data_IF_512669996319
#
_entry.id   IF_512669996319
#
_cell.length_a   1.000
_cell.length_b   1.000
_cell.length_c   1.000
_cell.angle_alpha   90.00
_cell.angle_beta   90.00
_cell.angle_gamma   90.00
#
_symmetry.space_group_name_H-M   'P 1'
#
loop_
_entity.id
_entity.type
_entity.pdbx_description
1 polymer ?
#
# COMPACT_ATOMS: atom_id res chain seq x y z
N UNK A 1 -55.04 24.29 27.14
CA UNK A 1 -53.75 24.60 28.49
C UNK A 1 -52.39 24.02 28.35
N UNK A 2 -51.82 24.59 27.64
CA UNK A 2 -50.86 25.16 28.26
C UNK A 2 -49.33 24.79 27.92
N UNK A 3 -48.82 25.04 27.04
CA UNK A 3 -47.60 25.76 27.66
C UNK A 3 -46.32 24.79 28.30
N UNK A 4 -45.33 24.79 28.32
CA UNK A 4 -44.13 25.94 27.67
C UNK A 4 -42.89 25.69 27.55
N UNK A 5 -42.11 26.66 26.73
CA UNK A 5 -40.59 26.45 26.57
C UNK A 5 -39.63 26.34 27.60
N UNK A 6 -38.72 25.58 27.79
CA UNK A 6 -37.65 26.83 26.80
C UNK A 6 -35.49 25.83 27.33
N UNK A 7 -34.75 25.62 27.57
CA UNK A 7 -33.58 26.40 26.65
C UNK A 7 -32.59 26.02 26.07
N UNK A 8 -32.02 26.85 24.85
CA UNK A 8 -30.73 25.88 24.19
C UNK A 8 -29.57 26.37 25.28
N UNK A 9 -28.24 25.55 25.02
CA UNK A 9 -26.95 26.04 24.67
C UNK A 9 -25.83 25.91 23.48
N UNK A 10 -26.13 27.11 22.82
CA UNK A 10 -25.26 27.27 22.00
C UNK A 10 -23.89 27.48 22.29
N UNK A 11 -22.85 27.20 21.88
CA UNK A 11 -21.46 27.75 22.26
C UNK A 11 -21.05 27.17 20.77
N UNK A 12 -20.40 28.16 20.25
CA UNK A 12 -20.07 27.92 18.87
C UNK A 12 -18.29 27.97 19.01
N UNK A 13 -17.67 27.97 17.49
CA UNK A 13 -15.95 28.44 17.76
C UNK A 13 -16.26 28.39 16.21
N UNK A 14 -15.80 29.72 15.65
CA UNK A 14 -15.78 30.23 14.38
C UNK A 14 -15.05 29.73 13.35
N UNK A 15 -15.33 29.47 12.40
CA UNK A 15 -14.45 29.59 11.16
C UNK A 15 -13.76 30.80 10.71
N UNK A 16 -13.07 30.80 10.23
CA UNK A 16 -12.10 32.09 9.11
C UNK A 16 -12.11 31.49 8.22
N UNK A 17 -12.80 31.94 7.27
CA UNK A 17 -12.77 32.12 6.02
C UNK A 17 -11.95 33.02 5.24
N UNK A 18 -10.87 33.01 4.61
CA UNK A 18 -10.37 34.48 4.09
C UNK A 18 -11.22 33.95 2.39
N UNK A 19 -12.03 34.76 2.02
CA UNK A 19 -12.28 35.21 0.86
C UNK A 19 -11.55 36.68 0.31
N UNK A 20 -11.08 35.94 -1.30
CA UNK A 20 -10.72 37.49 -1.73
C UNK A 20 -11.45 37.42 -2.63
N UNK A 21 -12.21 38.92 -2.55
CA UNK A 21 -12.83 39.52 -3.23
C UNK A 21 -12.37 40.72 -4.12
N UNK A 22 -12.29 40.12 -5.64
CA UNK A 22 -11.82 41.33 -6.43
C UNK A 22 -13.45 41.97 -6.83
N UNK A 23 -13.62 42.86 -6.77
CA UNK A 23 -15.04 43.79 -7.24
C UNK A 23 -14.72 44.27 -8.31
N UNK A 24 -15.79 44.13 -9.56
CA UNK A 24 -15.72 44.82 -10.35
C UNK A 24 -17.43 45.05 -10.81
N UNK A 25 -17.78 46.50 -10.41
CA UNK A 25 -19.01 46.93 -10.72
C UNK A 25 -19.88 46.65 -11.67
N UNK A 26 -20.61 46.07 -12.39
CA UNK A 26 -21.34 46.35 -13.71
C UNK A 26 -22.96 45.68 -13.29
N UNK A 27 -24.07 46.73 -13.43
CA UNK A 27 -25.52 46.52 -13.21
C UNK A 27 -25.84 46.11 -14.37
N UNK A 28 -27.29 45.29 -13.59
CA UNK A 28 -28.83 44.67 -14.18
C UNK A 28 -28.90 43.66 -14.93
N UNK A 29 -29.66 42.74 -14.51
CA UNK A 29 -30.80 42.11 -15.08
C UNK A 29 -30.49 40.77 -14.15
N UNK A 30 -32.32 40.37 -13.65
CA UNK A 30 -32.43 39.69 -13.06
C UNK A 30 -32.88 38.01 -13.64
N UNK A 31 -32.44 37.38 -12.61
CA UNK A 31 -32.80 35.79 -12.54
C UNK A 31 -32.98 35.20 -11.33
N UNK A 32 -33.95 34.39 -11.46
CA UNK A 32 -34.77 33.66 -10.48
C UNK A 32 -33.85 33.37 -8.96
N UNK A 33 -34.86 33.69 -7.32
CA UNK A 33 -34.49 32.91 -6.49
C UNK A 33 -34.31 31.49 -6.89
N UNK A 34 -33.16 30.82 -7.21
CA UNK A 34 -32.61 29.12 -7.02
C UNK A 34 -32.22 29.31 -5.66
N UNK A 35 -33.28 28.72 -4.61
CA UNK A 35 -33.09 27.99 -3.26
C UNK A 35 -32.00 27.25 -3.70
N UNK A 36 -30.94 27.43 -2.92
CA UNK A 36 -29.54 27.18 -3.65
C UNK A 36 -29.87 25.87 -2.00
N UNK A 37 -30.72 24.54 -2.22
CA UNK A 37 -30.53 23.51 -1.56
C UNK A 37 -28.94 23.76 -1.17
N UNK A 38 -28.36 23.27 -0.04
CA UNK A 38 -26.83 23.22 0.55
C UNK A 38 -27.22 21.68 0.49
N UNK A 39 -26.99 21.01 -0.86
CA UNK A 39 -26.41 19.70 -1.05
C UNK A 39 -25.42 19.63 0.01
N UNK A 40 -25.76 19.28 1.31
CA UNK A 40 -24.52 18.53 2.30
C UNK A 40 -23.46 17.33 1.42
N UNK A 41 -22.51 18.44 0.54
CA UNK A 41 -21.67 17.24 -0.29
C UNK A 41 -20.71 16.93 0.99
N UNK A 42 -21.03 15.01 0.80
CA UNK A 42 -20.41 14.42 1.77
C UNK A 42 -19.05 14.17 1.41
N UNK A 43 -18.14 15.26 2.10
CA UNK A 43 -16.88 15.66 1.72
C UNK A 43 -15.90 14.39 2.15
N UNK A 44 -16.37 12.88 2.78
CA UNK A 44 -15.55 11.89 3.19
C UNK A 44 -15.87 10.95 1.96
N UNK A 45 -15.54 11.13 0.35
CA UNK A 45 -15.62 10.38 -0.42
C UNK A 45 -14.89 11.17 -1.84
N UNK A 46 -13.63 10.59 -1.95
CA UNK A 46 -13.33 11.04 -3.01
C UNK A 46 -13.41 9.73 -4.22
N UNK A 47 -13.45 10.16 -5.47
CA UNK A 47 -13.82 9.33 -7.02
C UNK A 47 -12.19 9.51 -7.80
N UNK A 48 -11.65 7.77 -7.34
CA UNK A 48 -10.69 7.44 -8.43
C UNK A 48 -9.59 7.45 -7.38
N UNK A 49 -8.69 8.46 -7.09
CA UNK A 49 -7.40 9.23 -7.14
C UNK A 49 -7.32 9.83 -5.76
N UNK A 50 -6.62 9.81 -5.28
CA UNK A 50 -6.69 11.01 -3.86
C UNK A 50 -5.08 11.06 -3.65
N UNK A 51 -4.27 12.40 -3.38
CA UNK A 51 -2.80 12.42 -3.11
C UNK A 51 -2.68 13.35 -1.77
N UNK A 52 -1.83 12.90 -1.00
CA UNK A 52 -1.32 13.55 -0.03
C UNK A 52 0.23 14.67 -0.25
N UNK A 53 0.09 15.46 -0.22
CA UNK A 53 1.49 16.48 -0.55
C UNK A 53 2.03 16.86 0.57
N UNK A 54 3.77 16.98 0.43
CA UNK A 54 4.14 17.83 1.62
C UNK A 54 4.08 19.10 1.54
N UNK A 55 4.71 20.28 2.38
CA UNK A 55 4.59 21.84 2.28
C UNK A 55 5.87 22.19 0.85
N UNK A 56 6.27 21.01 0.44
CA UNK A 56 7.46 21.39 -1.04
C UNK A 56 6.23 20.92 -2.28
N UNK A 57 5.05 20.38 -2.20
CA UNK A 57 4.36 20.19 -3.23
C UNK A 57 5.05 18.14 -3.24
N UNK A 58 5.76 17.82 -2.57
CA UNK A 58 6.24 16.38 -2.75
C UNK A 58 5.68 15.16 -2.21
N UNK A 59 4.99 14.45 -2.97
CA UNK A 59 4.02 13.23 -2.88
C UNK A 59 4.67 12.97 -1.66
N UNK A 60 3.86 12.05 -0.64
CA UNK A 60 3.77 11.50 0.87
C UNK A 60 3.16 10.28 0.66
N UNK A 61 1.45 10.42 0.34
CA UNK A 61 0.60 9.22 0.33
C UNK A 61 0.11 9.13 -1.14
N UNK A 62 -0.01 8.36 -2.12
CA UNK A 62 -1.07 8.18 -3.41
C UNK A 62 -2.18 6.83 -2.83
N UNK A 63 -3.24 7.04 -3.04
CA UNK A 63 -4.59 6.16 -3.53
C UNK A 63 -4.69 6.62 -4.50
N UNK A 64 -4.81 4.87 -5.17
CA UNK A 64 -5.35 4.95 -6.60
C UNK A 64 -6.82 3.27 -7.17
N UNK A 65 -7.29 3.61 -7.75
CA UNK A 65 -8.28 2.29 -8.49
C UNK A 65 -7.80 1.71 -9.52
N UNK A 66 -6.42 2.14 -9.93
CA UNK A 66 -5.42 1.41 -11.23
C UNK A 66 -4.21 1.49 -10.81
N UNK A 67 -3.31 0.92 -11.13
CA UNK A 67 -1.56 0.97 -10.97
C UNK A 67 -1.57 2.26 -11.56
N UNK A 68 -0.96 2.97 -10.49
CA UNK A 68 -0.12 4.23 -10.58
C UNK A 68 0.85 4.41 -11.14
N UNK A 69 1.86 5.37 -11.95
CA UNK A 69 2.69 5.46 -11.85
C UNK A 69 3.84 5.43 -10.08
N UNK A 70 5.49 5.33 -10.55
CA UNK A 70 6.01 5.45 -9.11
C UNK A 70 7.37 6.10 -9.23
N UNK A 71 7.63 6.39 -8.41
CA UNK A 71 8.99 7.23 -8.50
C UNK A 71 10.29 6.91 -7.65
N UNK A 72 11.36 6.03 -8.32
CA UNK A 72 12.42 5.12 -7.99
C UNK A 72 13.29 5.95 -8.43
N UNK A 73 14.23 6.41 -6.87
CA UNK A 73 15.53 7.13 -7.33
C UNK A 73 15.53 8.43 -8.12
N UNK A 74 14.82 9.03 -7.96
CA UNK A 74 14.03 10.31 -8.08
C UNK A 74 13.87 10.05 -10.21
N UNK A 75 13.08 9.04 -10.77
CA UNK A 75 12.88 8.63 -11.70
C UNK A 75 11.71 8.34 -11.59
N UNK A 76 10.67 8.63 -12.58
CA UNK A 76 8.86 8.42 -12.61
C UNK A 76 9.27 7.22 -13.51
N UNK A 77 8.65 5.67 -13.05
CA UNK A 77 8.35 4.19 -13.73
C UNK A 77 7.16 4.26 -13.27
N UNK A 78 6.17 4.53 -15.43
CA UNK A 78 5.28 4.66 -15.56
C UNK A 78 4.82 3.16 -15.77
N UNK A 79 3.32 3.23 -15.40
CA UNK A 79 2.36 1.72 -14.51
C UNK A 79 2.46 0.66 -15.61
N UNK A 80 3.12 0.95 -16.89
CA UNK A 80 3.20 -0.34 -17.94
C UNK A 80 3.98 -0.88 -17.93
N UNK A 81 5.42 -0.31 -17.03
CA UNK A 81 6.67 -0.56 -16.68
C UNK A 81 7.04 -1.40 -15.59
N UNK A 82 5.63 -1.54 -14.04
CA UNK A 82 5.43 -1.86 -13.31
C UNK A 82 5.06 -3.10 -13.16
N UNK A 83 5.37 -4.41 -12.51
CA UNK A 83 4.88 -5.22 -12.14
C UNK A 83 3.44 -5.67 -11.40
N UNK A 84 2.86 -6.11 -11.40
CA UNK A 84 1.35 -6.30 -10.56
C UNK A 84 0.12 -5.72 -11.36
N UNK A 85 -1.17 -6.05 -10.78
CA UNK A 85 -2.22 -5.72 -11.42
C UNK A 85 -2.77 -4.51 -11.95
N UNK A 86 -3.32 -4.36 -13.16
CA UNK A 86 -3.65 -3.45 -13.90
C UNK A 86 -4.53 -2.65 -12.96
N UNK A 87 -5.96 -3.42 -12.44
CA UNK A 87 -7.02 -3.04 -11.51
C UNK A 87 -6.93 -3.59 -10.28
N UNK A 88 -6.74 -2.59 -9.45
CA UNK A 88 -6.38 -3.14 -8.04
C UNK A 88 -6.17 -1.90 -6.93
N UNK A 89 -6.59 -2.11 -5.40
CA UNK A 89 -6.26 -0.70 -4.72
C UNK A 89 -5.01 -0.65 -4.35
N UNK A 90 -4.46 0.37 -4.82
CA UNK A 90 -2.78 0.91 -4.63
C UNK A 90 -3.49 1.92 -3.71
N UNK A 91 -2.31 1.62 -1.98
CA UNK A 91 -1.90 2.70 -1.14
C UNK A 91 -0.11 2.99 -1.51
N UNK A 92 0.24 3.77 -1.96
CA UNK A 92 1.74 4.29 -2.46
C UNK A 92 1.81 4.87 -1.07
N UNK A 93 3.40 4.86 -0.35
CA UNK A 93 3.65 6.12 0.43
C UNK A 93 5.21 6.15 0.21
N UNK A 94 5.47 7.28 0.43
CA UNK A 94 7.02 7.82 -0.72
C UNK A 94 7.36 8.29 0.57
N UNK A 95 8.78 8.82 0.85
CA UNK A 95 10.62 9.37 1.16
C UNK A 95 9.92 10.62 1.26
N UNK A 96 10.77 11.75 1.93
CA UNK A 96 10.79 12.87 1.68
C UNK A 96 10.89 13.32 0.36
N UNK A 97 11.83 13.03 -0.68
CA UNK A 97 12.51 13.03 -2.05
C UNK A 97 11.41 12.92 -2.61
N UNK A 98 10.56 12.24 -2.42
CA UNK A 98 9.09 11.69 -2.91
C UNK A 98 8.80 10.06 -4.07
N UNK A 99 10.39 9.18 -3.54
CA UNK A 99 10.45 8.09 -4.01
C UNK A 99 9.65 7.38 -3.26
N UNK A 100 8.78 6.23 -3.69
CA UNK A 100 8.15 5.09 -3.11
C UNK A 100 9.12 4.42 -2.26
N UNK A 101 8.43 3.90 -1.04
CA UNK A 101 8.90 3.12 0.19
C UNK A 101 8.19 2.09 0.50
N UNK A 102 7.07 1.10 -0.60
CA UNK A 102 6.25 0.41 -0.30
C UNK A 102 4.83 0.86 -0.55
N UNK A 103 3.62 -0.18 -0.07
CA UNK A 103 2.40 0.44 -0.43
C UNK A 103 1.57 -0.57 0.41
N UNK A 104 0.22 -0.70 0.14
CA UNK A 104 -0.45 -1.38 0.22
C UNK A 104 -1.32 -1.35 -1.13
N UNK A 105 -1.60 -3.31 -1.49
CA UNK A 105 -2.48 -3.66 -2.46
C UNK A 105 -3.18 -4.78 -2.01
N UNK A 106 -4.41 -4.51 -2.88
CA UNK A 106 -5.65 -4.92 -2.85
C UNK A 106 -6.61 -5.72 -4.23
N UNK A 107 -6.27 -7.12 -4.68
CA UNK A 107 -7.02 -7.72 -5.53
C UNK A 107 -7.59 -8.54 -5.57
N UNK A 108 -8.42 -9.01 -6.49
CA UNK A 108 -9.19 -10.53 -6.28
C UNK A 108 -8.74 -11.60 -6.10
N UNK A 109 -7.38 -11.78 -6.19
CA UNK A 109 -6.58 -12.62 -5.98
C UNK A 109 -5.60 -12.95 -4.99
N UNK A 110 -5.76 -11.49 -4.01
CA UNK A 110 -5.08 -11.09 -2.67
C UNK A 110 -4.48 -9.71 -2.18
N UNK A 111 -3.80 -9.72 -1.39
CA UNK A 111 -3.39 -8.22 -0.85
C UNK A 111 -2.00 -8.28 -0.53
N UNK A 112 -1.32 -7.59 -0.53
CA UNK A 112 0.39 -7.11 0.02
C UNK A 112 0.57 -5.76 0.66
N UNK A 113 1.26 -6.07 1.73
CA UNK A 113 2.31 -4.92 2.46
C UNK A 113 3.36 -4.87 2.32
N UNK A 114 3.77 -3.61 1.74
CA UNK A 114 5.27 -3.95 1.21
C UNK A 114 6.05 -2.69 2.36
N UNK A 115 7.21 -3.05 2.48
CA UNK A 115 7.80 -1.96 2.78
C UNK A 115 9.68 -1.78 1.89
N UNK A 116 9.84 -1.03 1.39
CA UNK A 116 11.03 -0.94 0.36
C UNK A 116 12.24 -0.38 0.91
N UNK A 117 13.42 -0.60 1.04
CA UNK A 117 14.84 -0.30 0.23
C UNK A 117 14.42 0.57 -0.74
N UNK A 118 15.72 1.64 -0.53
CA UNK A 118 15.54 2.65 -1.89
C UNK A 118 15.15 2.04 -3.24
N UNK A 119 15.53 0.88 -3.65
CA UNK A 119 15.73 0.50 -4.91
C UNK A 119 15.59 -1.25 -4.85
N UNK A 120 14.69 -1.56 -4.24
CA UNK A 120 14.10 -3.07 -3.90
C UNK A 120 13.03 -3.18 -2.78
N UNK A 121 12.75 -4.31 -2.89
CA UNK A 121 11.61 -4.85 -1.52
C UNK A 121 12.45 -5.26 -0.26
N UNK A 122 12.07 -4.64 0.58
CA UNK A 122 12.77 -5.07 1.94
C UNK A 122 12.03 -5.92 2.76
N UNK A 123 10.40 -6.43 2.82
CA UNK A 123 9.81 -6.55 3.63
C UNK A 123 8.45 -6.91 2.60
N UNK A 124 7.74 -8.14 2.56
CA UNK A 124 6.64 -8.54 2.36
C UNK A 124 5.78 -9.25 3.27
N UNK A 125 4.55 -8.70 3.42
CA UNK A 125 3.54 -9.64 4.07
C UNK A 125 2.06 -9.36 3.34
N UNK A 126 1.88 -10.45 3.05
CA UNK A 126 0.67 -10.75 1.91
C UNK A 126 -0.14 -12.25 2.18
N UNK A 127 -1.03 -12.03 1.34
CA UNK A 127 -1.78 -13.25 0.93
C UNK A 127 -2.01 -13.48 -0.83
N UNK A 128 -2.47 -14.42 -1.20
CA UNK A 128 -2.55 -14.83 -2.44
C UNK A 128 -3.49 -16.28 -2.54
N UNK A 129 -4.20 -16.22 -3.36
CA UNK A 129 -5.60 -17.03 -3.56
C UNK A 129 -5.62 -17.18 -5.22
N UNK A 130 -5.04 -18.09 -5.52
CA UNK A 130 -5.37 -18.93 -7.29
C UNK A 130 -5.94 -20.09 -7.25
N UNK A 131 -7.27 -20.33 -8.07
CA UNK A 131 -8.30 -21.30 -7.60
C UNK A 131 -8.31 -21.88 -6.90
N UNK A 132 -7.58 -22.60 -6.22
CA UNK A 132 -7.63 -23.83 -5.00
C UNK A 132 -6.68 -23.90 -4.06
N UNK A 133 -5.59 -23.29 -4.52
CA UNK A 133 -4.22 -22.46 -3.71
C UNK A 133 -4.27 -21.25 -3.68
N UNK A 134 -4.18 -21.29 -2.04
CA UNK A 134 -3.71 -20.16 -1.29
C UNK A 134 -3.09 -20.34 -0.05
N UNK A 135 -2.27 -19.01 0.19
CA UNK A 135 -1.43 -19.00 1.76
C UNK A 135 -1.55 -17.60 2.17
N UNK A 136 -0.52 -17.38 3.19
CA UNK A 136 -0.30 -16.11 3.57
C UNK A 136 1.50 -16.23 3.66
N UNK A 137 1.89 -15.19 3.83
CA UNK A 137 3.67 -14.74 3.76
C UNK A 137 3.97 -13.58 4.56
N UNK A 138 4.98 -13.87 5.45
CA UNK A 138 5.99 -12.98 5.61
C UNK A 138 7.37 -13.08 5.21
N UNK A 139 7.99 -12.45 4.26
CA UNK A 139 9.16 -11.96 3.20
C UNK A 139 10.18 -11.24 3.67
N UNK A 140 11.25 -11.15 4.41
CA UNK A 140 12.26 -10.89 4.80
C UNK A 140 13.37 -10.96 3.59
N UNK A 141 13.41 -9.86 3.15
CA UNK A 141 14.78 -10.04 1.74
C UNK A 141 16.30 -8.98 2.39
N UNK A 142 17.04 -9.82 2.14
CA UNK A 142 18.54 -9.18 1.51
C UNK A 142 18.38 -8.02 1.33
N UNK A 143 19.50 -7.00 1.88
CA UNK A 143 19.72 -5.91 1.16
C UNK A 143 20.79 -6.26 -0.34
N UNK A 144 20.55 -5.86 -1.33
CA UNK A 144 21.14 -5.72 -2.44
C UNK A 144 22.02 -4.29 -2.30
N UNK A 145 22.72 -4.25 -2.90
CA UNK A 145 23.72 -2.96 -3.11
C UNK A 145 22.90 -1.93 -3.47
N UNK A 146 23.02 -0.78 -2.34
CA UNK A 146 21.91 0.18 -2.06
C UNK A 146 22.62 1.25 -3.14
N UNK A 147 23.40 1.24 -3.81
CA UNK A 147 23.97 2.35 -5.24
C UNK A 147 23.74 1.62 -5.91
N UNK A 148 23.44 0.46 -6.11
CA UNK A 148 23.49 -0.34 -8.08
C UNK A 148 22.11 0.42 -8.35
N UNK A 149 21.64 0.27 -9.66
CA UNK A 149 20.76 1.05 -10.19
C UNK A 149 19.22 -0.37 -9.90
N UNK A 150 18.14 0.60 -9.94
CA UNK A 150 17.35 -0.42 -9.65
C UNK A 150 16.82 -1.72 -10.62
N UNK A 151 16.88 -1.35 -11.26
CA UNK A 151 17.42 -2.60 -13.01
C UNK A 151 17.78 -3.94 -12.33
N UNK A 152 18.78 -3.22 -11.74
CA UNK A 152 19.95 -4.55 -11.20
C UNK A 152 20.04 -5.05 -9.56
N UNK A 153 19.23 -4.64 -9.27
CA UNK A 153 19.12 -5.21 -7.71
C UNK A 153 18.25 -6.67 -8.05
N UNK A 154 18.56 -7.89 -7.13
CA UNK A 154 18.01 -8.96 -7.15
C UNK A 154 16.97 -8.72 -5.60
N UNK A 155 15.68 -9.53 -6.15
CA UNK A 155 15.11 -9.87 -4.69
C UNK A 155 15.32 -10.96 -4.38
N UNK A 156 16.17 -11.12 -3.04
CA UNK A 156 16.46 -12.29 -2.20
C UNK A 156 16.21 -12.72 -1.01
N UNK A 157 15.12 -13.62 -0.95
CA UNK A 157 14.88 -13.35 0.38
C UNK A 157 15.99 -13.99 1.00
N UNK A 158 15.68 -13.67 2.45
CA UNK A 158 16.72 -14.47 3.65
C UNK A 158 16.02 -15.03 4.38
N UNK A 159 14.71 -14.53 4.82
CA UNK A 159 13.49 -15.29 5.89
C UNK A 159 12.18 -15.40 5.21
N UNK A 160 11.73 -16.39 4.99
CA UNK A 160 10.35 -16.71 4.32
C UNK A 160 9.44 -17.29 5.83
N UNK A 161 8.40 -17.02 6.25
CA UNK A 161 7.52 -17.27 7.28
C UNK A 161 5.98 -17.40 6.16
N UNK A 162 5.74 -18.94 6.42
CA UNK A 162 4.61 -18.75 5.08
C UNK A 162 3.38 -19.86 5.64
N UNK A 163 2.80 -19.90 5.49
CA UNK A 163 1.21 -21.19 5.45
C UNK A 163 0.31 -21.31 3.86
N UNK A 164 0.50 -22.36 4.01
CA UNK A 164 -0.19 -22.68 2.53
C UNK A 164 -1.04 -24.03 2.71
N UNK A 165 -1.98 -23.91 1.77
CA UNK A 165 -2.96 -25.58 1.77
C UNK A 165 -2.32 -26.48 0.73
N UNK A 166 -1.42 -25.99 0.59
CA UNK A 166 -0.52 -26.71 -0.66
C UNK A 166 1.04 -27.50 0.49
N UNK A 167 1.97 -26.61 0.92
CA UNK A 167 3.05 -27.09 1.74
C UNK A 167 2.82 -27.37 2.95
N UNK A 168 1.65 -26.57 3.63
CA UNK A 168 1.34 -27.10 5.16
C UNK A 168 2.22 -25.21 5.72
N UNK A 169 2.29 -25.84 6.90
CA UNK A 169 3.12 -24.12 7.75
C UNK A 169 4.47 -24.41 7.44
N UNK A 170 5.57 -23.13 7.11
CA UNK A 170 6.88 -23.24 7.31
C UNK A 170 7.77 -22.00 7.33
N UNK A 171 8.58 -22.28 8.09
CA UNK A 171 10.16 -21.15 8.18
C UNK A 171 11.10 -21.36 7.23
N UNK A 172 12.12 -21.03 6.35
CA UNK A 172 13.04 -21.16 5.31
C UNK A 172 13.75 -19.85 5.82
N UNK A 173 15.14 -20.44 6.19
CA UNK A 173 15.60 -19.45 6.30
C UNK A 173 16.88 -19.64 5.32
N UNK A 174 17.29 -18.42 4.33
CA UNK A 174 18.37 -18.28 3.31
C UNK A 174 19.48 -17.98 3.34
N UNK A 175 20.63 -18.22 2.30
CA UNK A 175 21.31 -17.57 2.28
C UNK A 175 21.26 -16.61 1.34
N UNK A 176 22.29 -15.89 1.13
CA UNK A 176 22.96 -13.97 0.91
C UNK A 176 22.27 -14.45 -1.16
N UNK A 177 22.43 -15.74 -1.23
CA UNK A 177 21.79 -16.04 -2.40
C UNK A 177 20.19 -16.57 -3.19
N UNK A 178 19.25 -16.03 -1.51
CA UNK A 178 18.16 -16.33 -1.71
C UNK A 178 18.21 -18.01 -1.61
N UNK A 179 18.64 -18.71 -1.62
CA UNK A 179 18.86 -20.25 -1.64
C UNK A 179 18.30 -20.36 -0.38
N UNK A 180 17.47 -21.58 -0.03
CA UNK A 180 16.95 -22.16 1.99
C UNK A 180 18.25 -23.07 2.04
N UNK A 181 18.16 -22.73 3.19
CA UNK A 181 19.43 -23.74 3.75
C UNK A 181 18.96 -24.09 5.40
N UNK A 182 18.05 -24.28 6.27
CA UNK A 182 17.24 -24.28 6.63
C UNK A 182 15.78 -24.36 6.65
N UNK A 183 15.24 -25.28 6.80
CA UNK A 183 13.66 -25.28 6.52
C UNK A 183 12.29 -26.06 8.13
N UNK A 184 12.02 -25.20 8.94
CA UNK A 184 10.99 -26.22 9.66
C UNK A 184 9.51 -25.79 9.08
N UNK A 185 9.05 -27.09 8.91
CA UNK A 185 7.55 -27.26 8.15
C UNK A 185 7.05 -28.70 9.46
N UNK A 186 5.66 -27.87 9.38
CA UNK A 186 4.76 -28.99 9.31
C UNK A 186 3.97 -28.99 8.01
N UNK A 187 3.81 -30.18 7.63
CA UNK A 187 3.41 -30.69 6.37
C UNK A 187 1.60 -30.82 6.21
N UNK A 188 1.26 -30.33 5.05
CA UNK A 188 -0.25 -31.19 5.36
C UNK A 188 -1.24 -32.27 5.71
N UNK A 189 -0.02 -33.17 6.22
CA UNK A 189 -0.73 -34.13 6.41
C UNK A 189 -0.62 -34.40 8.32
N UNK A 190 -0.26 -33.34 8.83
CA UNK A 190 0.71 -32.94 10.13
C UNK A 190 1.90 -33.34 10.35
N UNK A 191 2.70 -33.65 9.52
CA UNK A 191 4.38 -34.34 9.86
C UNK A 191 5.04 -33.23 10.22
N UNK A 192 5.61 -32.74 11.26
CA UNK A 192 6.76 -32.02 11.60
C UNK A 192 7.95 -32.45 11.11
N UNK A 193 8.79 -31.44 10.38
CA UNK A 193 10.03 -32.00 10.27
C UNK A 193 11.16 -30.04 10.42
N UNK A 194 12.55 -30.75 10.22
CA UNK A 194 13.41 -29.86 10.65
C UNK A 194 14.56 -30.08 9.76
N UNK A 195 14.86 -29.46 8.31
CA UNK A 195 15.43 -29.63 7.44
C UNK A 195 16.51 -29.51 7.43
N UNK A 196 17.79 -29.34 7.10
CA UNK A 196 19.31 -28.52 6.44
C UNK A 196 19.21 -28.99 5.07
N UNK A 197 19.71 -28.02 4.18
CA UNK A 197 19.76 -28.20 2.87
C UNK A 197 21.24 -27.83 1.91
N UNK A 198 21.02 -28.23 1.47
CA UNK A 198 22.57 -28.15 0.28
C UNK A 198 22.56 -27.04 -0.56
N UNK A 199 23.63 -26.82 -1.26
CA UNK A 199 24.18 -25.68 -2.14
C UNK A 199 22.54 -25.48 -2.70
N UNK A 200 22.19 -27.06 -3.72
CA UNK A 200 21.46 -27.49 -4.82
C UNK A 200 20.42 -27.25 -4.17
N UNK A 201 19.61 -27.43 -2.55
CA UNK A 201 18.09 -27.76 -2.11
C UNK A 201 18.32 -28.64 -1.52
N UNK A 202 19.41 -29.87 -1.86
CA UNK A 202 19.18 -31.24 -1.37
C UNK A 202 19.18 -31.44 0.25
N UNK A 203 18.15 -32.11 0.94
CA UNK A 203 18.03 -32.45 2.19
C UNK A 203 19.37 -33.29 2.50
N UNK A 204 20.75 -32.89 3.35
CA UNK A 204 21.67 -33.34 4.25
C UNK A 204 21.21 -33.98 5.04
N UNK A 205 20.17 -33.33 6.26
CA UNK A 205 19.93 -34.11 7.63
C UNK A 205 18.45 -33.35 7.81
N UNK A 206 17.57 -34.36 8.28
CA UNK A 206 17.07 -33.93 8.90
C UNK A 206 16.19 -34.78 9.86
N UNK A 207 15.16 -34.41 11.30
CA UNK A 207 14.78 -34.61 12.27
C UNK A 207 13.21 -34.74 12.30
#
# INVERSE_FOLDING_TARGET
MAGEEEKASATGRRSIIFGAAAAGVGVAAGVAATKVTAAEEDTTTAEGSFTIVDRRGRQRFLFDSEKPPIILGGKTIPSDQRSGEAAASYLIFNDENGNEKGGIVAHSSGAQLSFDYPNQDALHLGCRWRDKTGGAELVLNHIGDPAAPSEQQKFLPGVELFVDNQSGTGLNLCDQQGRPRIRLQVAMDGTPSIAILDEQGAVIRQL
#
